data_IF_160063739401
#
_entry.id   IF_160063739401
#
_cell.length_a   1.000
_cell.length_b   1.000
_cell.length_c   1.000
_cell.angle_alpha   90.00
_cell.angle_beta   90.00
_cell.angle_gamma   90.00
#
_symmetry.space_group_name_H-M   'P 1'
#
loop_
_entity.id
_entity.type
_entity.pdbx_description
1 polymer ?
#
# COMPACT_ATOMS: atom_id res chain seq x y z
N UNK A 1 -55.75 4.52 -42.07
CA UNK A 1 -56.62 5.28 -42.36
C UNK A 1 -56.61 6.20 -41.29
N UNK A 2 -56.69 7.69 -41.06
CA UNK A 2 -56.29 8.23 -40.83
C UNK A 2 -55.55 8.86 -39.48
N UNK A 3 -54.35 9.61 -39.86
CA UNK A 3 -54.22 11.17 -39.81
C UNK A 3 -55.39 12.35 -39.17
N UNK A 4 -55.18 12.73 -37.86
CA UNK A 4 -54.70 13.91 -37.54
C UNK A 4 -53.93 14.51 -36.31
N UNK A 5 -53.29 15.80 -36.57
CA UNK A 5 -52.90 16.92 -36.74
C UNK A 5 -53.37 17.85 -35.86
N UNK A 6 -51.86 18.67 -35.55
CA UNK A 6 -52.01 19.92 -35.49
C UNK A 6 -52.28 20.85 -34.26
N UNK A 7 -51.44 21.39 -33.59
CA UNK A 7 -51.30 22.99 -32.99
C UNK A 7 -52.59 23.67 -32.37
N UNK A 8 -52.30 24.21 -31.68
CA UNK A 8 -52.45 25.68 -31.40
C UNK A 8 -52.25 26.24 -29.79
N UNK A 9 -50.97 27.12 -29.29
CA UNK A 9 -51.21 28.10 -29.77
C UNK A 9 -51.84 29.25 -28.84
N UNK A 10 -51.45 29.63 -27.63
CA UNK A 10 -52.30 31.22 -26.79
C UNK A 10 -51.35 31.34 -25.89
N UNK A 11 -50.12 32.35 -25.31
CA UNK A 11 -50.02 33.33 -24.99
C UNK A 11 -51.31 34.09 -24.32
N UNK A 12 -50.60 34.84 -22.97
CA UNK A 12 -51.36 36.26 -22.61
C UNK A 12 -50.98 36.50 -21.75
N UNK A 13 -50.01 37.24 -21.48
CA UNK A 13 -50.02 38.54 -20.78
C UNK A 13 -50.06 38.82 -19.05
N UNK A 14 -49.08 39.10 -18.84
CA UNK A 14 -48.69 40.60 -17.75
C UNK A 14 -49.49 41.05 -17.13
N UNK A 15 -49.28 41.17 -16.21
CA UNK A 15 -50.06 42.49 -14.94
C UNK A 15 -48.65 43.11 -13.86
N UNK A 16 -48.27 44.22 -14.27
CA UNK A 16 -47.58 44.96 -13.49
C UNK A 16 -48.18 45.44 -12.45
N UNK A 17 -47.80 45.24 -11.15
CA UNK A 17 -48.06 46.02 -10.17
C UNK A 17 -46.89 46.63 -9.25
N UNK A 18 -46.77 47.80 -9.22
CA UNK A 18 -45.55 48.76 -8.59
C UNK A 18 -45.90 49.00 -7.55
N UNK A 19 -45.53 48.86 -6.39
CA UNK A 19 -46.03 49.23 -5.05
C UNK A 19 -44.92 49.71 -4.36
N UNK A 20 -44.43 50.89 -4.63
CA UNK A 20 -43.71 51.55 -3.80
C UNK A 20 -43.66 51.52 -2.54
N UNK A 21 -43.13 51.15 -1.59
CA UNK A 21 -43.18 51.33 0.13
C UNK A 21 -41.60 51.66 0.43
N UNK A 22 -40.98 53.12 0.37
CA UNK A 22 -39.71 53.82 1.24
C UNK A 22 -40.29 53.18 2.90
N UNK A 23 -38.99 52.48 3.19
CA UNK A 23 -39.00 52.47 4.61
C UNK A 23 -37.65 51.49 5.23
N UNK A 24 -36.70 52.35 5.91
CA UNK A 24 -35.51 52.05 7.25
C UNK A 24 -34.51 51.29 6.20
N UNK A 25 -33.60 51.63 5.65
CA UNK A 25 -32.38 51.29 5.64
C UNK A 25 -32.06 50.25 7.16
N UNK A 26 -32.14 49.17 7.25
CA UNK A 26 -31.07 48.66 8.58
C UNK A 26 -29.70 47.98 7.62
N UNK A 27 -28.74 48.27 7.74
CA UNK A 27 -27.61 47.91 6.99
C UNK A 27 -27.34 46.78 7.78
N UNK A 28 -27.76 45.99 6.91
CA UNK A 28 -27.30 44.34 7.16
C UNK A 28 -25.60 43.89 7.01
N UNK A 29 -25.10 44.16 7.80
CA UNK A 29 -23.44 43.63 7.87
C UNK A 29 -23.40 42.12 7.06
N UNK A 30 -23.31 41.86 6.00
CA UNK A 30 -22.79 40.87 5.50
C UNK A 30 -21.75 39.88 6.03
N UNK A 31 -21.64 39.18 6.90
CA UNK A 31 -21.08 38.22 7.63
C UNK A 31 -20.64 37.95 6.58
N UNK A 32 -18.98 38.29 5.63
CA UNK A 32 -18.56 37.82 4.80
C UNK A 32 -18.29 36.35 5.34
N UNK A 33 -18.13 34.97 5.03
CA UNK A 33 -17.46 33.86 5.24
C UNK A 33 -17.44 33.02 6.49
N UNK A 34 -19.09 31.97 6.27
CA UNK A 34 -18.49 30.43 6.42
C UNK A 34 -17.65 30.69 5.43
N UNK A 35 -16.42 30.04 4.88
CA UNK A 35 -15.96 28.97 4.36
C UNK A 35 -16.92 27.98 4.63
N UNK A 36 -17.56 27.28 3.64
CA UNK A 36 -18.14 26.14 3.50
C UNK A 36 -16.52 25.24 3.60
N UNK A 37 -15.99 24.73 4.45
CA UNK A 37 -14.92 23.77 4.07
C UNK A 37 -15.31 22.70 3.69
N UNK A 38 -14.72 22.63 2.51
CA UNK A 38 -14.98 21.67 1.29
C UNK A 38 -14.78 20.12 2.32
N UNK A 39 -15.37 19.03 1.86
CA UNK A 39 -14.87 18.33 3.11
C UNK A 39 -13.86 17.56 1.90
N UNK A 40 -12.83 17.68 2.74
CA UNK A 40 -11.49 17.28 2.43
C UNK A 40 -11.59 15.62 2.41
N UNK A 41 -12.21 14.99 1.78
CA UNK A 41 -12.40 13.65 1.73
C UNK A 41 -10.86 12.96 0.61
N UNK A 42 -10.45 11.99 0.99
CA UNK A 42 -9.66 11.02 1.01
C UNK A 42 -9.81 9.21 1.12
N UNK A 43 -9.85 8.83 0.33
CA UNK A 43 -9.66 7.18 -0.02
C UNK A 43 -8.24 6.46 -0.40
N UNK A 44 -8.29 5.75 1.12
CA UNK A 44 -7.31 4.80 0.61
C UNK A 44 -7.74 3.54 0.13
N UNK A 45 -6.82 2.64 -0.48
CA UNK A 45 -7.07 1.76 -0.90
C UNK A 45 -6.36 0.63 0.08
N UNK A 46 -7.14 -0.08 0.68
CA UNK A 46 -6.79 -0.71 1.94
C UNK A 46 -6.89 -2.45 1.22
N UNK A 47 -5.61 -3.65 1.81
CA UNK A 47 -5.69 -4.71 1.37
C UNK A 47 -4.66 -5.11 2.73
N UNK A 48 -5.07 -6.78 3.17
CA UNK A 48 -4.69 -6.87 4.52
C UNK A 48 -3.71 -6.63 4.76
N UNK A 49 -2.80 -6.54 5.57
CA UNK A 49 -1.88 -6.20 6.20
C UNK A 49 -1.14 -5.39 7.19
N UNK A 50 0.16 -5.19 8.17
CA UNK A 50 -0.17 -4.25 9.26
C UNK A 50 0.34 -3.09 8.74
N UNK A 51 0.36 -2.79 7.58
CA UNK A 51 0.74 -1.35 7.44
C UNK A 51 -0.78 -0.52 6.90
N UNK A 52 -2.14 -1.29 6.86
CA UNK A 52 -3.32 -0.45 7.02
C UNK A 52 -3.65 -0.06 8.20
N UNK A 53 -3.28 -1.48 9.23
CA UNK A 53 -3.14 -0.73 10.59
C UNK A 53 -2.62 -0.04 11.13
N UNK A 54 -1.33 0.17 10.81
CA UNK A 54 -0.53 1.22 11.15
C UNK A 54 -0.83 2.59 11.05
N UNK A 55 -1.63 2.57 9.41
CA UNK A 55 -2.22 3.67 8.71
C UNK A 55 -3.38 4.45 9.89
N UNK A 56 -4.22 3.27 10.04
CA UNK A 56 -5.75 3.55 10.21
C UNK A 56 -5.43 3.96 11.99
N UNK A 57 -4.56 3.29 12.81
CA UNK A 57 -4.15 3.92 14.12
C UNK A 57 -3.20 5.15 14.42
N UNK A 58 -2.17 5.20 13.52
CA UNK A 58 -0.96 5.95 14.08
C UNK A 58 -1.45 7.54 13.24
N UNK A 59 -1.94 7.34 11.42
CA UNK A 59 -1.41 8.43 10.71
C UNK A 59 -3.02 8.85 10.49
N UNK A 60 -4.28 8.24 10.09
CA UNK A 60 -5.18 8.27 9.87
C UNK A 60 -6.22 9.91 11.04
N UNK A 61 -5.56 9.28 12.65
CA UNK A 61 -6.04 10.63 13.13
C UNK A 61 -5.29 11.87 13.04
N UNK A 62 -3.98 12.13 12.83
CA UNK A 62 -3.61 13.30 12.65
C UNK A 62 -4.28 13.83 11.29
N UNK A 63 -4.74 12.79 10.09
CA UNK A 63 -5.16 13.72 9.02
C UNK A 63 -6.41 14.61 9.19
N UNK A 64 -7.21 13.69 10.37
CA UNK A 64 -8.44 14.26 10.83
C UNK A 64 -8.38 15.47 11.67
N UNK A 65 -7.17 15.27 12.54
CA UNK A 65 -7.27 16.67 13.32
C UNK A 65 -6.96 18.13 11.88
N UNK A 66 -6.44 17.86 11.22
CA UNK A 66 -6.36 18.68 9.93
C UNK A 66 -7.69 19.07 8.92
N UNK A 67 -8.48 18.42 9.39
CA UNK A 67 -9.70 18.32 9.05
C UNK A 67 -10.03 17.44 7.86
N UNK A 68 -9.26 16.61 7.64
CA UNK A 68 -9.60 15.24 6.06
C UNK A 68 -10.91 14.46 6.61
N UNK A 69 -11.31 14.12 5.96
CA UNK A 69 -12.22 12.52 6.16
C UNK A 69 -11.56 11.55 5.31
N UNK A 70 -10.91 10.14 6.03
CA UNK A 70 -9.96 9.45 5.36
C UNK A 70 -10.78 8.00 5.11
N UNK A 71 -12.01 7.51 4.13
CA UNK A 71 -12.31 6.61 3.94
C UNK A 71 -11.26 5.36 3.11
N UNK A 72 -12.03 4.11 3.43
CA UNK A 72 -10.93 2.91 3.47
C UNK A 72 -12.27 2.34 2.28
N UNK A 73 -10.86 1.88 1.17
CA UNK A 73 -11.80 0.97 0.37
C UNK A 73 -11.14 -0.67 -0.01
N UNK A 74 -11.69 -1.18 0.78
CA UNK A 74 -10.97 -2.79 1.40
C UNK A 74 -11.13 -3.83 -0.30
N UNK A 75 -10.20 -4.19 -0.40
CA UNK A 75 -9.30 -5.13 -1.72
C UNK A 75 -9.20 -6.43 -1.45
N UNK A 76 -8.93 -7.54 -1.51
CA UNK A 76 -8.84 -8.96 -1.44
C UNK A 76 -7.16 -8.69 -1.26
N UNK A 77 -6.41 -8.18 -2.50
CA UNK A 77 -4.96 -8.26 -2.42
C UNK A 77 -4.29 -6.96 -3.31
N UNK A 78 -3.49 -6.91 -2.83
CA UNK A 78 -2.35 -5.80 -2.86
C UNK A 78 -2.49 -5.34 -4.68
N UNK A 79 -2.53 -6.53 -5.48
CA UNK A 79 -2.75 -5.77 -6.85
C UNK A 79 -4.22 -5.27 -7.22
N UNK A 80 -5.01 -5.75 -6.44
CA UNK A 80 -6.01 -5.42 -6.82
C UNK A 80 -6.71 -4.06 -6.19
N UNK A 81 -5.86 -3.88 -5.64
CA UNK A 81 -5.75 -2.46 -4.48
C UNK A 81 -4.90 -0.91 -5.88
N UNK A 82 -3.88 -1.76 -6.31
CA UNK A 82 -2.92 -1.22 -7.50
C UNK A 82 -3.67 -0.38 -8.65
N UNK A 83 -4.48 -1.60 -8.75
CA UNK A 83 -5.50 -1.48 -10.25
C UNK A 83 -6.14 -0.46 -9.88
N UNK A 84 -6.99 -0.76 -8.68
CA UNK A 84 -7.89 0.87 -8.22
C UNK A 84 -7.33 1.87 -8.50
N UNK A 85 -6.26 2.23 -7.64
CA UNK A 85 -5.07 3.10 -7.72
C UNK A 85 -4.73 3.53 -8.63
N UNK A 86 -4.45 3.00 -9.86
CA UNK A 86 -4.05 3.61 -11.52
C UNK A 86 -4.90 3.87 -11.72
N UNK A 87 -6.26 3.58 -11.52
CA UNK A 87 -7.29 4.24 -12.34
C UNK A 87 -7.89 5.24 -11.56
N UNK A 88 -7.79 5.97 -10.46
CA UNK A 88 -8.27 6.82 -9.56
C UNK A 88 -9.69 6.42 -9.07
N UNK A 89 -9.48 5.40 -8.90
CA UNK A 89 -11.06 4.58 -7.93
C UNK A 89 -10.92 4.91 -6.22
N UNK A 90 -9.01 5.11 -6.13
CA UNK A 90 -8.88 5.57 -4.16
C UNK A 90 -7.82 6.62 -5.15
N UNK A 91 -7.51 6.99 -4.02
CA UNK A 91 -6.38 7.88 -4.03
C UNK A 91 -5.07 7.73 -3.39
N UNK A 92 -4.72 7.10 -2.53
CA UNK A 92 -3.54 6.61 -2.18
C UNK A 92 -3.35 5.27 -1.60
N UNK A 93 -2.59 4.52 -1.41
CA UNK A 93 -2.13 3.19 -0.83
C UNK A 93 -0.70 2.98 -0.26
N UNK A 94 -0.96 2.35 1.48
CA UNK A 94 0.40 2.18 2.17
C UNK A 94 0.94 0.66 2.19
N UNK A 95 0.87 0.17 1.11
CA UNK A 95 1.17 -1.53 1.17
C UNK A 95 1.89 -2.26 0.47
N UNK A 96 2.72 -1.51 -0.25
CA UNK A 96 3.74 -1.74 -1.27
C UNK A 96 5.01 -1.41 -1.03
N UNK A 97 5.99 -1.85 -1.33
CA UNK A 97 7.46 -1.42 -1.79
C UNK A 97 7.83 -0.62 -3.02
N UNK A 98 8.73 -0.20 -3.36
CA UNK A 98 9.06 0.78 -4.22
C UNK A 98 9.21 -0.59 -5.62
N UNK A 99 9.86 -1.70 -5.62
CA UNK A 99 9.89 -2.65 -6.47
C UNK A 99 8.75 -3.10 -7.16
N UNK A 100 7.95 -3.61 -6.19
CA UNK A 100 6.12 -4.25 -6.33
C UNK A 100 5.69 -2.68 -7.44
N UNK A 101 5.30 -1.17 -7.35
CA UNK A 101 4.72 -0.15 -8.08
C UNK A 101 5.81 -0.25 -9.20
N UNK A 102 7.45 -0.24 -8.77
CA UNK A 102 7.87 -0.13 -10.47
C UNK A 102 7.95 -0.95 -11.44
N UNK A 103 7.40 -2.49 -11.02
CA UNK A 103 6.85 -3.76 -12.12
C UNK A 103 5.46 -4.07 -12.25
N UNK A 104 4.69 -2.86 -11.34
CA UNK A 104 3.35 -2.68 -11.83
C UNK A 104 3.48 -2.11 -13.18
N UNK A 105 4.03 -0.50 -12.86
CA UNK A 105 4.02 0.83 -13.70
C UNK A 105 4.78 -0.34 -15.16
N UNK A 106 5.74 -0.72 -15.14
CA UNK A 106 6.35 -1.44 -16.16
C UNK A 106 5.55 -2.03 -16.73
N UNK A 107 4.61 -3.05 -16.61
CA UNK A 107 3.89 -3.93 -16.43
C UNK A 107 2.26 -4.13 -17.07
N UNK A 108 1.82 -2.89 -16.16
CA UNK A 108 0.32 -2.25 -16.38
C UNK A 108 0.62 -1.06 -17.39
N UNK A 109 1.63 -0.82 -17.78
CA UNK A 109 1.22 1.02 -17.95
C UNK A 109 1.22 1.79 -17.22
N UNK A 110 0.94 1.68 -15.84
CA UNK A 110 0.74 2.84 -14.58
C UNK A 110 1.72 3.52 -14.38
N UNK A 111 1.41 4.61 -13.96
CA UNK A 111 2.08 5.81 -13.28
C UNK A 111 2.29 6.45 -11.92
N UNK A 112 2.48 5.19 -11.26
CA UNK A 112 2.66 5.28 -9.73
C UNK A 112 3.85 5.66 -8.78
N UNK A 113 3.88 6.44 -7.97
CA UNK A 113 4.91 7.23 -7.54
C UNK A 113 4.81 6.97 -5.79
N UNK A 114 5.79 6.63 -4.76
CA UNK A 114 6.03 6.74 -3.76
C UNK A 114 6.38 7.95 -3.49
N UNK A 115 5.55 8.85 -2.18
CA UNK A 115 5.43 9.85 -1.68
C UNK A 115 6.72 10.01 -0.24
N UNK A 116 6.44 9.32 0.25
CA UNK A 116 7.01 8.79 1.75
C UNK A 116 7.30 7.39 1.94
N UNK A 117 8.43 7.29 2.26
CA UNK A 117 8.67 5.74 3.01
C UNK A 117 7.70 5.87 4.35
N UNK A 118 7.64 4.42 4.17
CA UNK A 118 6.67 4.42 5.66
C UNK A 118 7.38 3.08 6.70
N UNK A 119 7.31 2.88 8.08
CA UNK A 119 7.86 1.69 8.80
C UNK A 119 7.79 0.30 8.07
N UNK A 120 8.72 -0.44 7.64
CA UNK A 120 8.66 -1.61 6.89
C UNK A 120 8.73 -3.20 7.83
N UNK A 121 8.42 -3.71 7.42
CA UNK A 121 8.27 -5.33 8.09
C UNK A 121 9.30 -6.55 7.18
N UNK A 122 10.21 -7.27 7.50
CA UNK A 122 11.22 -7.83 6.66
C UNK A 122 10.11 -9.06 5.94
N UNK A 123 10.76 -9.71 5.20
CA UNK A 123 10.68 -10.97 4.73
C UNK A 123 11.89 -11.79 5.79
N UNK A 124 11.14 -13.49 5.71
CA UNK A 124 11.51 -14.08 6.31
C UNK A 124 12.02 -15.44 5.92
N UNK A 125 12.68 -16.29 6.40
CA UNK A 125 12.93 -18.21 6.06
C UNK A 125 11.98 -18.58 7.57
N UNK A 126 11.09 -19.11 7.13
CA UNK A 126 10.41 -19.82 8.14
C UNK A 126 10.64 -21.84 7.70
N UNK A 127 10.52 -22.23 8.95
CA UNK A 127 10.21 -23.95 8.64
C UNK A 127 9.06 -24.06 9.85
N UNK A 128 8.22 -25.18 9.18
CA UNK A 128 7.49 -25.61 10.68
C UNK A 128 8.43 -26.53 11.46
N UNK A 129 9.02 -27.75 11.16
CA UNK A 129 9.60 -28.17 11.36
C UNK A 129 11.25 -28.20 11.82
N UNK A 130 11.67 -27.39 11.11
CA UNK A 130 13.20 -27.38 11.36
C UNK A 130 13.55 -25.72 11.98
N UNK A 131 14.37 -25.87 12.95
CA UNK A 131 14.77 -24.76 13.76
C UNK A 131 15.75 -23.49 13.41
N UNK A 132 16.93 -24.39 12.63
CA UNK A 132 17.91 -23.80 12.45
C UNK A 132 18.05 -23.65 10.57
N UNK A 133 18.39 -22.36 9.83
CA UNK A 133 19.18 -22.16 8.34
C UNK A 133 19.87 -23.93 8.36
N UNK A 134 20.70 -24.11 9.15
CA UNK A 134 21.90 -24.77 9.27
C UNK A 134 21.32 -26.00 8.92
N UNK A 135 19.84 -26.75 8.86
CA UNK A 135 19.12 -27.66 8.98
C UNK A 135 18.50 -28.38 7.72
N UNK A 136 19.29 -27.31 6.79
CA UNK A 136 19.00 -27.64 5.26
C UNK A 136 19.61 -29.14 4.85
N UNK A 137 19.29 -29.87 4.08
CA UNK A 137 19.38 -31.13 3.31
C UNK A 137 19.44 -31.31 1.90
N UNK A 138 19.76 -31.76 0.96
CA UNK A 138 19.59 -31.72 -0.43
C UNK A 138 18.31 -32.29 -0.85
N UNK A 139 18.17 -31.59 -1.70
CA UNK A 139 16.16 -32.12 -2.01
C UNK A 139 15.26 -30.91 -1.52
N UNK A 140 15.81 -30.41 -0.68
CA UNK A 140 14.72 -29.81 0.21
C UNK A 140 14.02 -28.48 -0.65
N UNK A 141 12.54 -28.80 -0.29
CA UNK A 141 11.72 -28.07 -0.70
C UNK A 141 11.52 -26.35 -0.19
N UNK A 142 11.29 -25.57 -0.97
CA UNK A 142 11.33 -23.92 -0.21
C UNK A 142 9.77 -23.85 -0.73
N UNK A 143 9.20 -23.50 -0.64
CA UNK A 143 8.14 -22.16 -0.78
C UNK A 143 8.47 -20.53 -0.84
N UNK A 144 7.69 -19.58 -1.69
CA UNK A 144 8.25 -19.04 -1.99
C UNK A 144 7.00 -18.24 -3.14
N UNK A 145 6.85 -16.87 -2.54
CA UNK A 145 6.35 -15.94 -3.81
C UNK A 145 6.50 -16.02 -5.34
N UNK A 146 5.35 -15.95 -6.19
CA UNK A 146 5.32 -16.40 -7.46
C UNK A 146 5.28 -14.62 -8.03
N UNK A 147 5.26 -13.46 -7.55
CA UNK A 147 5.03 -11.99 -7.83
C UNK A 147 6.50 -11.49 -8.38
N UNK A 148 6.82 -11.01 -9.37
CA UNK A 148 7.85 -11.27 -9.86
C UNK A 148 9.41 -10.49 -8.73
N UNK A 149 8.48 -9.14 -8.08
CA UNK A 149 9.25 -8.39 -6.88
C UNK A 149 9.56 -9.03 -5.94
N UNK A 150 8.59 -9.95 -5.10
CA UNK A 150 9.14 -10.56 -4.29
C UNK A 150 9.39 -12.18 -4.24
N UNK A 151 9.39 -12.66 -5.36
CA UNK A 151 10.14 -13.70 -6.03
C UNK A 151 11.85 -13.26 -5.85
N UNK A 152 11.82 -12.48 -6.62
CA UNK A 152 13.36 -11.63 -6.63
C UNK A 152 13.91 -11.51 -5.06
N UNK A 153 12.52 -11.05 -4.08
CA UNK A 153 13.63 -10.68 -2.83
C UNK A 153 13.75 -12.03 -2.21
N UNK A 154 13.05 -12.91 -2.58
CA UNK A 154 13.16 -14.51 -2.00
C UNK A 154 14.45 -15.11 -2.54
N UNK A 155 14.53 -14.73 -3.66
CA UNK A 155 15.71 -15.36 -4.71
C UNK A 155 17.11 -14.70 -3.43
N UNK A 156 17.42 -13.44 -3.36
CA UNK A 156 17.97 -12.34 -2.79
C UNK A 156 18.23 -13.30 -1.26
N UNK A 157 17.35 -13.29 -0.48
CA UNK A 157 17.16 -14.44 0.68
C UNK A 157 18.16 -15.19 0.83
N UNK A 158 17.86 -16.15 -0.26
CA UNK A 158 18.40 -17.63 -0.43
C UNK A 158 20.23 -17.25 -0.66
N UNK A 159 20.31 -16.32 -1.11
CA UNK A 159 21.64 -15.77 -1.27
C UNK A 159 22.17 -16.04 -0.08
N UNK A 160 21.39 -15.08 0.36
CA UNK A 160 22.01 -14.83 2.26
C UNK A 160 22.13 -15.84 2.86
N UNK A 161 21.08 -16.63 3.09
CA UNK A 161 21.43 -17.48 3.61
C UNK A 161 22.39 -18.68 3.01
N UNK A 162 23.17 -18.63 2.17
CA UNK A 162 24.61 -19.22 1.55
C UNK A 162 23.72 -20.45 1.02
N UNK A 163 22.57 -20.74 0.68
CA UNK A 163 21.88 -21.84 -0.13
C UNK A 163 22.43 -22.25 -1.44
N UNK A 164 22.02 -20.88 -2.18
CA UNK A 164 22.43 -20.92 -3.55
C UNK A 164 23.27 -19.48 -3.77
N UNK A 165 24.02 -19.59 -5.24
CA UNK A 165 24.50 -17.98 -5.78
C UNK A 165 23.71 -17.54 -6.85
N UNK A 166 23.63 -16.51 -6.53
CA UNK A 166 23.03 -15.88 -8.10
C UNK A 166 24.17 -15.03 -9.19
N UNK A 167 23.92 -15.03 -10.72
CA UNK A 167 24.84 -14.33 -10.87
C UNK A 167 25.91 -12.76 -10.20
N UNK A 168 27.20 -12.50 -10.38
CA UNK A 168 27.43 -11.33 -10.06
C UNK A 168 26.95 -10.39 -10.76
N UNK A 169 26.36 -10.10 -11.68
CA UNK A 169 25.81 -9.18 -12.08
C UNK A 169 24.10 -8.89 -12.15
N UNK A 170 23.69 -9.94 -11.41
CA UNK A 170 22.26 -10.11 -11.02
C UNK A 170 21.25 -8.59 -10.74
N UNK A 171 20.52 -8.30 -11.34
CA UNK A 171 19.55 -6.95 -10.76
C UNK A 171 18.74 -7.94 -9.47
N UNK A 172 19.20 -7.20 -8.27
CA UNK A 172 18.36 -7.86 -7.21
C UNK A 172 16.73 -7.61 -7.62
N UNK A 173 16.53 -6.51 -8.13
CA UNK A 173 15.14 -6.29 -8.36
C UNK A 173 14.24 -7.32 -8.93
N UNK A 174 15.08 -7.86 -9.94
CA UNK A 174 14.23 -8.53 -11.08
C UNK A 174 14.77 -10.37 -10.93
N UNK A 175 15.76 -10.89 -9.87
CA UNK A 175 16.22 -11.96 -9.88
C UNK A 175 15.13 -13.04 -9.63
N UNK A 176 15.29 -14.01 -10.80
CA UNK A 176 14.61 -15.08 -10.87
C UNK A 176 15.53 -16.76 -10.69
N UNK A 177 14.72 -18.10 -11.02
CA UNK A 177 15.45 -18.92 -11.31
C UNK A 177 16.54 -19.16 -12.22
N UNK A 178 16.62 -17.86 -13.48
CA UNK A 178 17.33 -17.86 -14.64
C UNK A 178 18.80 -17.41 -14.09
N UNK A 179 18.95 -16.45 -12.87
CA UNK A 179 19.45 -15.85 -12.23
C UNK A 179 20.46 -17.38 -11.30
N UNK A 180 20.06 -18.03 -11.08
CA UNK A 180 20.43 -19.25 -9.88
C UNK A 180 22.11 -19.66 -10.65
N UNK A 181 23.28 -19.63 -10.82
CA UNK A 181 24.43 -20.16 -10.94
C UNK A 181 25.05 -21.38 -9.94
N UNK A 182 24.54 -21.57 -8.66
CA UNK A 182 24.92 -22.73 -8.28
C UNK A 182 23.69 -23.11 -7.12
N UNK A 183 23.47 -24.18 -6.74
CA UNK A 183 22.29 -24.63 -6.13
C UNK A 183 22.81 -25.95 -5.68
N UNK A 184 23.88 -26.48 -4.74
CA UNK A 184 24.96 -27.61 -4.62
C UNK A 184 24.03 -28.24 -3.99
N UNK A 185 22.93 -27.90 -3.25
CA UNK A 185 22.44 -29.00 -2.50
C UNK A 185 20.57 -29.34 -3.64
N UNK A 186 20.95 -29.14 -4.65
CA UNK A 186 19.60 -29.39 -5.23
C UNK A 186 18.25 -29.19 -5.15
N UNK A 187 18.12 -27.86 -4.11
CA UNK A 187 16.80 -27.32 -3.60
C UNK A 187 15.74 -27.34 -4.92
N UNK A 188 14.71 -27.32 -4.51
CA UNK A 188 13.53 -27.16 -5.18
C UNK A 188 12.87 -25.85 -4.89
N UNK A 189 12.67 -24.96 -5.72
CA UNK A 189 11.95 -23.80 -5.61
C UNK A 189 10.97 -23.73 -5.89
N UNK A 190 9.56 -23.73 -5.16
CA UNK A 190 8.21 -23.55 -5.77
C UNK A 190 7.61 -22.50 -5.28
N UNK A 191 7.21 -21.40 -6.10
CA UNK A 191 6.93 -20.81 -5.95
C UNK A 191 5.07 -20.55 -6.49
N UNK A 192 4.55 -19.43 -5.64
CA UNK A 192 3.28 -19.93 -5.56
C UNK A 192 2.52 -18.49 -4.76
N UNK A 193 1.65 -18.11 -4.61
CA UNK A 193 0.69 -17.18 -4.36
C UNK A 193 0.76 -16.97 -2.74
N UNK A 194 1.54 -15.81 -2.20
CA UNK A 194 2.36 -15.20 -0.48
C UNK A 194 1.01 -15.74 -0.03
N UNK A 195 -0.40 -15.73 0.06
CA UNK A 195 -1.25 -15.84 0.82
C UNK A 195 -1.45 -17.22 1.07
N UNK A 196 -0.99 -18.12 0.19
CA UNK A 196 -1.13 -19.79 0.41
C UNK A 196 -0.20 -20.16 1.14
N UNK A 197 1.18 -19.77 1.08
CA UNK A 197 2.54 -20.43 1.59
C UNK A 197 2.58 -20.29 3.24
N UNK A 198 1.93 -19.44 4.44
CA UNK A 198 1.55 -19.67 5.77
C UNK A 198 0.31 -21.43 5.30
N UNK A 199 -0.57 -21.64 4.72
CA UNK A 199 -1.49 -23.02 4.94
C UNK A 199 -0.82 -24.29 4.59
N UNK A 200 0.09 -23.96 3.55
CA UNK A 200 1.08 -24.91 2.93
C UNK A 200 2.84 -25.11 3.62
N UNK A 201 2.78 -24.76 5.04
CA UNK A 201 4.40 -24.57 5.35
C UNK A 201 4.85 -25.93 5.87
N UNK A 202 3.22 -26.94 6.35
CA UNK A 202 3.76 -27.78 6.77
C UNK A 202 4.22 -28.89 5.45
N UNK A 203 4.01 -28.60 4.53
CA UNK A 203 4.04 -29.50 3.30
C UNK A 203 5.67 -29.18 2.32
N UNK A 204 6.57 -28.02 2.99
CA UNK A 204 7.68 -27.76 3.04
C UNK A 204 8.38 -27.92 3.75
N UNK A 205 9.95 -28.07 3.14
CA UNK A 205 10.85 -28.07 4.59
C UNK A 205 11.21 -26.44 4.68
N UNK A 206 11.31 -25.39 4.06
CA UNK A 206 11.29 -24.29 4.50
C UNK A 206 9.90 -22.87 3.33
N UNK A 207 10.27 -21.85 3.95
CA UNK A 207 9.49 -20.89 3.20
C UNK A 207 10.13 -19.42 3.37
N UNK A 208 10.04 -18.81 2.28
CA UNK A 208 10.04 -17.50 2.31
C UNK A 208 9.05 -17.08 2.56
N UNK A 209 8.52 -16.06 3.34
CA UNK A 209 7.75 -15.58 3.54
C UNK A 209 7.74 -13.68 3.57
N UNK A 210 7.01 -13.51 3.08
CA UNK A 210 7.02 -11.83 3.40
C UNK A 210 6.56 -11.30 4.42
N UNK A 211 6.66 -10.24 5.24
CA UNK A 211 6.30 -9.86 6.84
C UNK A 211 4.90 -9.22 6.75
N UNK A 212 4.25 -8.84 5.53
CA UNK A 212 2.79 -9.35 5.96
C UNK A 212 1.82 -9.55 6.12
N UNK A 213 2.18 -10.80 5.28
CA UNK A 213 1.99 -12.29 5.07
C UNK A 213 2.11 -13.35 6.41
N UNK A 214 3.37 -13.02 7.35
CA UNK A 214 3.48 -13.06 8.31
C UNK A 214 2.47 -12.99 9.49
N UNK A 215 1.96 -11.54 9.00
CA UNK A 215 1.43 -10.78 10.08
C UNK A 215 0.08 -11.18 9.93
N UNK A 216 -0.94 -10.91 8.97
CA UNK A 216 -1.78 -11.74 8.51
C UNK A 216 -2.12 -13.21 9.31
N UNK A 217 -1.12 -14.38 8.51
CA UNK A 217 -1.09 -15.44 9.00
C UNK A 217 -1.05 -15.51 10.66
N UNK A 218 -0.88 -14.32 11.39
CA UNK A 218 -0.12 -14.54 13.08
C UNK A 218 0.74 -16.01 13.38
N UNK A 219 1.85 -15.83 12.33
CA UNK A 219 2.85 -16.64 12.23
C UNK A 219 3.71 -15.78 13.57
N UNK A 220 4.18 -16.93 14.79
CA UNK A 220 5.03 -15.90 15.85
C UNK A 220 6.43 -15.25 14.99
N UNK A 221 6.65 -14.27 15.44
CA UNK A 221 7.78 -13.46 14.64
C UNK A 221 9.23 -14.20 15.12
N UNK A 222 9.06 -14.46 16.49
CA UNK A 222 10.42 -15.00 17.05
C UNK A 222 10.70 -16.46 16.55
N UNK A 223 10.09 -16.97 15.67
CA UNK A 223 10.78 -18.01 14.75
C UNK A 223 11.47 -18.29 13.84
N UNK A 224 11.54 -16.82 13.37
CA UNK A 224 12.15 -16.22 11.91
C UNK A 224 13.41 -17.23 12.08
N UNK A 225 13.96 -18.03 11.03
CA UNK A 225 15.45 -18.89 10.59
C UNK A 225 16.46 -17.72 10.06
N UNK A 226 16.14 -16.74 9.59
CA UNK A 226 16.74 -15.55 9.30
C UNK A 226 15.80 -14.49 8.37
N UNK A 227 16.37 -13.39 8.50
CA UNK A 227 15.51 -11.95 8.10
C UNK A 227 16.55 -11.35 6.79
N UNK A 228 15.68 -10.71 5.99
CA UNK A 228 16.42 -10.06 4.84
C UNK A 228 17.08 -8.61 5.84
N UNK A 229 17.93 -8.36 4.88
CA UNK A 229 18.39 -6.81 5.05
C UNK A 229 17.37 -6.12 4.14
N UNK A 230 16.66 -4.83 4.96
CA UNK A 230 15.88 -4.32 4.36
C UNK A 230 16.67 -3.26 3.42
N UNK A 231 16.86 -3.38 1.98
CA UNK A 231 17.28 -2.64 0.90
C UNK A 231 16.34 -1.08 0.29
N UNK A 232 17.16 -0.28 0.07
CA UNK A 232 15.92 0.84 -0.18
C UNK A 232 14.98 0.52 -0.90
N UNK A 233 14.78 0.07 -2.32
CA UNK A 233 13.88 -0.44 -3.30
C UNK A 233 12.56 -1.55 -2.61
N UNK A 234 13.02 -2.15 -1.31
CA UNK A 234 11.91 -3.15 -0.12
C UNK A 234 11.38 -2.23 0.74
N UNK A 235 12.00 -1.26 1.14
CA UNK A 235 11.09 -0.14 1.98
C UNK A 235 9.65 0.03 1.22
N UNK A 236 8.72 0.15 2.29
CA UNK A 236 7.25 0.67 1.69
C UNK A 236 7.47 1.91 2.00
N UNK A 237 6.24 2.12 1.08
CA UNK A 237 5.71 3.75 0.90
C UNK A 237 4.44 3.90 0.83
N UNK A 238 4.22 5.30 1.14
CA UNK A 238 2.51 6.10 0.31
C UNK A 238 2.86 5.90 -0.97
N UNK A 239 2.26 5.40 -1.90
CA UNK A 239 1.68 5.32 -3.15
C UNK A 239 0.60 6.27 -3.81
N UNK A 240 1.07 7.37 -4.33
CA UNK A 240 0.22 7.89 -5.23
C UNK A 240 0.01 7.42 -7.05
N UNK A 241 -1.04 8.51 -7.49
CA UNK A 241 -0.94 8.49 -9.04
C UNK A 241 0.23 9.84 -9.23
N UNK A 242 1.10 9.82 -10.43
CA UNK A 242 2.18 10.21 -10.32
C UNK A 242 1.67 12.24 -10.44
N UNK A 243 0.36 12.25 -10.49
CA UNK A 243 -0.25 13.80 -10.93
C UNK A 243 -0.52 13.87 -9.32
N UNK A 244 -1.18 13.28 -8.31
CA UNK A 244 -1.51 13.51 -7.29
C UNK A 244 -0.06 13.96 -6.40
N UNK A 245 0.76 13.54 -6.67
CA UNK A 245 2.26 13.64 -5.24
C UNK A 245 2.47 14.94 -4.60
N UNK A 246 2.13 15.92 -5.66
CA UNK A 246 2.15 17.42 -5.00
C UNK A 246 0.78 18.23 -4.85
N UNK A 247 0.16 17.33 -4.15
CA UNK A 247 -1.49 17.60 -3.78
C UNK A 247 -1.12 17.84 -2.22
N UNK A 248 -2.10 18.96 -1.90
CA UNK A 248 -2.12 19.70 -0.15
C UNK A 248 -2.45 18.38 0.60
N UNK A 249 -3.41 17.38 0.37
CA UNK A 249 -3.73 16.12 1.09
C UNK A 249 -2.33 15.15 0.84
N UNK A 250 -1.64 14.68 -0.35
CA UNK A 250 -0.45 14.21 -0.34
C UNK A 250 0.57 14.67 0.38
N UNK A 251 1.21 16.33 0.52
CA UNK A 251 1.72 16.55 1.61
C UNK A 251 1.16 16.45 2.54
N UNK A 252 0.21 16.34 3.42
CA UNK A 252 -0.44 16.54 4.49
C UNK A 252 -0.41 14.92 5.07
N UNK A 253 -0.33 13.90 4.32
CA UNK A 253 0.12 12.38 4.62
C UNK A 253 1.75 12.43 4.79
N UNK A 254 2.54 12.78 3.86
CA UNK A 254 3.68 12.86 4.16
C UNK A 254 3.71 13.48 5.54
N UNK A 255 3.24 14.85 6.10
CA UNK A 255 3.94 15.48 6.95
C UNK A 255 3.14 14.72 8.39
N UNK A 256 2.75 14.10 8.21
CA UNK A 256 1.61 12.77 9.33
C UNK A 256 2.62 11.76 9.87
N UNK A 257 3.64 11.31 8.48
CA UNK A 257 4.59 10.18 8.89
C UNK A 257 5.47 10.79 9.74
N UNK A 258 5.91 12.24 8.93
CA UNK A 258 7.20 12.93 10.35
C UNK A 258 6.65 13.37 11.05
N UNK A 259 5.62 13.17 11.73
CA UNK A 259 5.09 14.24 12.72
C UNK A 259 5.71 13.23 13.91
N UNK A 260 5.86 14.83 15.01
CA UNK A 260 6.46 13.96 16.38
C UNK A 260 4.90 13.08 17.30
N UNK A 261 3.59 13.09 16.75
CA UNK A 261 2.67 12.45 17.12
C UNK A 261 2.67 11.23 16.36
N UNK A 262 3.42 10.31 15.34
CA UNK A 262 3.65 9.85 14.28
C UNK A 262 4.88 9.22 15.16
N UNK A 263 6.14 9.29 15.52
CA UNK A 263 7.31 9.08 15.98
C UNK A 263 7.17 8.67 17.84
N UNK A 264 6.12 9.10 18.15
CA UNK A 264 6.02 9.34 19.55
C UNK A 264 5.09 7.15 19.27
N UNK A 265 4.41 7.61 18.47
CA UNK A 265 3.44 6.20 18.25
C UNK A 265 4.42 4.97 18.14
N UNK A 266 5.52 5.22 17.20
CA UNK A 266 6.21 4.27 16.90
C UNK A 266 6.68 3.56 18.05
N UNK A 267 7.62 4.87 18.92
CA UNK A 267 8.48 4.38 20.13
C UNK A 267 7.88 3.74 21.00
N UNK A 268 6.17 4.10 21.00
CA UNK A 268 5.19 3.43 22.18
C UNK A 268 4.85 1.56 21.85
N UNK A 269 5.15 1.21 20.41
CA UNK A 269 4.47 0.46 20.06
C UNK A 269 5.59 -0.64 18.94
N UNK A 270 6.52 -0.32 18.35
CA UNK A 270 7.95 -1.13 18.14
C UNK A 270 8.73 -1.46 19.05
N UNK A 271 8.43 -1.73 20.08
CA UNK A 271 9.41 -2.23 21.27
C UNK A 271 10.06 -3.73 20.95
N UNK A 272 9.58 -4.37 20.09
CA UNK A 272 10.12 -5.88 19.91
C UNK A 272 10.71 -5.71 18.39
N UNK A 273 11.18 -4.43 18.19
CA UNK A 273 12.13 -3.92 16.93
C UNK A 273 10.89 -4.51 15.45
N UNK A 274 10.30 -4.63 15.48
CA UNK A 274 9.17 -5.91 14.43
C UNK A 274 8.96 -5.06 12.96
N UNK A 275 8.91 -3.63 13.32
CA UNK A 275 9.40 -2.46 12.28
C UNK A 275 10.48 -1.77 12.47
N UNK A 276 10.85 -1.97 10.77
CA UNK A 276 11.97 -1.40 10.98
C UNK A 276 11.92 0.33 10.09
N UNK A 277 12.11 1.26 10.85
CA UNK A 277 11.57 2.73 10.36
C UNK A 277 12.89 3.49 9.37
N UNK A 278 12.60 3.60 8.47
CA UNK A 278 12.97 4.77 7.54
C UNK A 278 13.96 5.82 8.50
N UNK A 279 15.15 6.15 7.88
CA UNK A 279 15.70 7.50 8.57
C UNK A 279 14.75 8.43 8.12
N UNK A 280 14.57 8.76 6.87
CA UNK A 280 13.26 10.18 6.20
C UNK A 280 12.75 10.06 7.69
N UNK A 281 11.94 9.14 8.46
CA UNK A 281 10.86 9.40 9.26
C UNK A 281 11.10 9.58 10.78
N UNK A 282 12.32 8.92 11.16
CA UNK A 282 12.78 8.81 12.62
C UNK A 282 12.88 10.05 12.94
#
# INVERSE_FOLDING_TARGET
MKKFSKSSILILMVVLLVGVVAGCAKKLEVTTGEETSEDKVITVGVSQGPYNVLFDEAVKPILEKQGYTVEAVDFQDLLQSEIALSNNEVDFNVAQHTAYYENFNKTQNGRLVGITPIPTVPAGIYSATNTSIDEIEEGDKIAMPNDASNAARAYALLQKAGWIKLKDDVNLLTASSDDVVENPLNLEFIEMDSLNIPRALTDFDFAVITGSIVYNAKIDTSTVLLQEDILDHLVLGVVVNEEDKDTEWAKAIVDAYKSDEFKKYMDENNTDNFWYIPEEIK
#
